data_IF_034101421655
#
_entry.id   IF_034101421655
#
_cell.length_a   1.000
_cell.length_b   1.000
_cell.length_c   1.000
_cell.angle_alpha   90.00
_cell.angle_beta   90.00
_cell.angle_gamma   90.00
#
_symmetry.space_group_name_H-M   'P 1'
#
loop_
_entity.id
_entity.type
_entity.pdbx_description
1 polymer ?
#
# COMPACT_ATOMS: atom_id res chain seq x y z
N UNK A 1 -9.70 15.04 -14.12
CA UNK A 1 -8.74 14.05 -14.39
C UNK A 1 -7.48 14.52 -12.96
N UNK A 2 -7.46 13.64 -12.01
CA UNK A 2 -6.34 14.05 -11.21
C UNK A 2 -4.84 14.60 -11.53
N UNK A 3 -4.26 13.21 -11.94
CA UNK A 3 -3.20 13.43 -13.10
C UNK A 3 -2.92 12.38 -14.35
N UNK A 4 -1.80 12.22 -14.65
CA UNK A 4 -1.12 11.48 -15.41
C UNK A 4 0.31 11.31 -14.86
N UNK A 5 0.90 10.15 -14.94
CA UNK A 5 2.19 9.84 -14.43
C UNK A 5 2.93 8.90 -15.74
N UNK A 6 3.89 9.05 -15.95
CA UNK A 6 4.98 8.43 -16.67
C UNK A 6 5.22 6.84 -15.88
N UNK A 7 5.99 6.18 -17.10
CA UNK A 7 6.33 4.84 -16.21
C UNK A 7 7.96 4.77 -15.83
N UNK A 8 8.54 5.96 -15.87
CA UNK A 8 9.42 6.28 -15.87
C UNK A 8 9.31 6.85 -14.19
N UNK A 9 8.26 7.34 -13.36
CA UNK A 9 8.05 7.48 -12.59
C UNK A 9 7.96 6.54 -11.53
N UNK A 10 7.61 5.35 -12.14
CA UNK A 10 7.06 3.89 -11.05
C UNK A 10 8.52 3.06 -11.16
N UNK A 11 8.83 3.56 -9.85
CA UNK A 11 10.39 2.43 -9.06
C UNK A 11 10.08 1.74 -8.44
N UNK A 12 10.29 0.53 -8.82
CA UNK A 12 10.27 -0.74 -7.74
C UNK A 12 11.03 -0.60 -6.78
N UNK A 13 12.05 -0.02 -6.58
CA UNK A 13 12.77 0.25 -5.55
C UNK A 13 12.63 1.48 -4.33
N UNK A 14 12.28 2.21 -5.19
CA UNK A 14 11.20 3.07 -4.25
C UNK A 14 10.48 2.67 -3.95
N UNK A 15 9.00 1.66 -4.54
CA UNK A 15 8.39 1.20 -3.77
C UNK A 15 8.46 0.20 -2.41
N UNK A 16 9.51 -0.42 -2.98
CA UNK A 16 9.75 -1.37 -1.93
C UNK A 16 10.31 -0.70 -0.36
N UNK A 17 11.11 0.63 -0.44
CA UNK A 17 11.42 1.70 0.28
C UNK A 17 10.34 1.88 0.99
N UNK A 18 9.35 2.43 0.78
CA UNK A 18 8.34 2.56 1.08
C UNK A 18 7.72 2.14 1.95
N UNK A 19 7.29 0.66 1.36
CA UNK A 19 6.69 -0.52 2.14
C UNK A 19 7.34 -0.05 3.41
N UNK A 20 8.85 -0.78 3.29
CA UNK A 20 9.94 -1.07 4.48
C UNK A 20 9.45 0.04 5.39
N UNK A 21 9.38 1.34 5.51
CA UNK A 21 8.99 2.23 5.84
C UNK A 21 7.55 2.61 6.28
N UNK A 22 6.68 2.24 5.89
CA UNK A 22 5.30 1.73 6.19
C UNK A 22 5.64 0.43 7.19
N UNK A 23 6.01 -0.81 7.26
CA UNK A 23 6.45 -1.65 7.98
C UNK A 23 6.99 -1.25 9.44
N UNK A 24 7.94 -0.49 9.56
CA UNK A 24 8.97 0.11 10.91
C UNK A 24 7.91 0.45 11.66
N UNK A 25 6.44 1.18 11.25
CA UNK A 25 5.68 1.92 12.41
C UNK A 25 4.54 0.52 12.23
N UNK A 26 4.65 -0.30 11.44
CA UNK A 26 3.95 -1.70 12.52
C UNK A 26 4.80 -2.39 13.44
N UNK A 27 6.07 -2.76 13.13
CA UNK A 27 7.13 -3.27 13.98
C UNK A 27 6.74 -2.30 15.35
N UNK A 28 6.95 -1.11 15.48
CA UNK A 28 7.08 -0.51 16.69
C UNK A 28 5.64 -0.76 17.30
N UNK A 29 4.85 -1.01 16.66
CA UNK A 29 3.09 -1.56 17.16
C UNK A 29 3.11 -2.68 17.98
N UNK A 30 3.47 -3.58 17.08
CA UNK A 30 4.09 -5.02 17.18
C UNK A 30 5.01 -5.80 18.27
N UNK A 31 6.19 -4.99 18.11
CA UNK A 31 7.69 -5.11 18.36
C UNK A 31 8.05 -5.86 17.33
N UNK A 32 9.04 -6.88 17.80
CA UNK A 32 10.41 -7.74 17.17
C UNK A 32 9.85 -8.99 16.72
N UNK A 33 9.29 -9.86 17.35
CA UNK A 33 8.41 -10.75 17.15
C UNK A 33 7.70 -10.59 15.70
N UNK A 34 6.93 -9.52 15.04
CA UNK A 34 6.41 -9.09 13.90
C UNK A 34 7.58 -9.14 12.63
N UNK A 35 7.92 -8.56 13.07
CA UNK A 35 9.43 -8.23 12.47
C UNK A 35 10.35 -9.27 11.70
N UNK A 36 10.56 -9.86 12.88
CA UNK A 36 11.32 -11.53 12.40
C UNK A 36 10.74 -13.12 11.89
N UNK A 37 9.31 -12.62 11.52
CA UNK A 37 8.09 -13.33 10.80
C UNK A 37 8.32 -12.93 10.10
N UNK A 38 7.66 -11.52 9.57
CA UNK A 38 8.19 -10.68 7.92
C UNK A 38 9.46 -10.81 7.58
N UNK A 39 10.46 -10.92 7.98
CA UNK A 39 11.50 -11.44 7.33
C UNK A 39 11.51 -12.85 7.02
N UNK A 40 11.42 -13.92 7.98
CA UNK A 40 11.31 -15.33 7.94
C UNK A 40 10.18 -15.80 6.18
N UNK A 41 9.23 -14.74 6.58
CA UNK A 41 8.17 -15.24 5.54
C UNK A 41 8.81 -14.67 3.78
N UNK A 42 9.63 -13.29 4.02
CA UNK A 42 9.88 -12.67 2.60
C UNK A 42 11.33 -13.36 2.48
N UNK A 43 12.34 -13.93 3.27
CA UNK A 43 13.48 -14.70 2.68
C UNK A 43 12.73 -16.15 2.35
N UNK A 44 11.83 -16.24 3.11
CA UNK A 44 11.24 -18.29 2.56
C UNK A 44 10.71 -17.91 1.12
N UNK A 45 10.28 -17.08 0.74
CA UNK A 45 9.39 -17.01 -0.65
C UNK A 45 10.61 -16.59 -1.62
N UNK A 46 11.44 -15.46 -1.31
CA UNK A 46 12.22 -15.36 -2.42
C UNK A 46 13.13 -16.76 -2.62
N UNK A 47 13.47 -17.09 -1.68
CA UNK A 47 14.35 -18.37 -1.94
C UNK A 47 13.22 -19.72 -2.89
N UNK A 48 12.05 -20.03 -2.69
CA UNK A 48 11.47 -20.72 -3.46
C UNK A 48 11.55 -19.88 -5.09
N UNK A 49 11.43 -18.78 -4.97
CA UNK A 49 11.10 -17.99 -6.42
C UNK A 49 12.65 -17.64 -7.04
N UNK A 50 13.34 -18.20 -6.28
CA UNK A 50 14.74 -17.91 -6.94
C UNK A 50 15.57 -19.30 -7.32
N UNK A 51 15.10 -20.24 -6.14
CA UNK A 51 15.61 -21.77 -6.60
C UNK A 51 16.97 -21.70 -5.62
N UNK A 52 17.29 -21.18 -4.54
CA UNK A 52 17.94 -21.33 -4.12
C UNK A 52 17.69 -21.09 -2.00
N UNK A 53 18.89 -21.05 -1.17
CA UNK A 53 18.22 -20.89 0.40
C UNK A 53 18.04 -19.91 0.91
N UNK A 54 16.99 -20.04 1.97
CA UNK A 54 16.81 -18.56 2.67
C UNK A 54 18.29 -18.05 3.41
N UNK A 55 18.71 -16.82 3.37
CA UNK A 55 19.99 -16.61 4.17
C UNK A 55 19.46 -16.71 5.86
N UNK A 56 20.51 -16.97 6.47
CA UNK A 56 20.43 -16.50 7.90
C UNK A 56 20.94 -15.51 8.28
N UNK A 57 21.41 -14.46 7.89
CA UNK A 57 22.18 -13.25 8.54
C UNK A 57 21.41 -12.16 8.65
N UNK A 58 19.84 -11.76 8.10
CA UNK A 58 19.22 -11.12 8.26
C UNK A 58 18.12 -10.82 8.95
N UNK A 59 17.85 -9.77 9.68
CA UNK A 59 17.51 -9.42 11.36
C UNK A 59 16.68 -8.41 10.94
N UNK A 60 16.96 -7.03 10.27
CA UNK A 60 16.37 -6.33 10.38
C UNK A 60 15.71 -6.04 9.03
N UNK A 61 14.35 -5.28 9.22
CA UNK A 61 13.98 -4.76 7.66
C UNK A 61 14.45 -3.77 6.50
N UNK A 62 15.71 -2.96 7.08
CA UNK A 62 16.57 -2.29 6.81
C UNK A 62 17.50 -3.67 5.50
N UNK A 63 18.35 -4.77 6.36
CA UNK A 63 19.06 -5.74 5.41
C UNK A 63 17.81 -6.40 4.79
N UNK A 64 16.95 -6.37 5.32
CA UNK A 64 15.58 -7.20 4.33
C UNK A 64 15.73 -6.50 3.10
N UNK A 65 15.76 -4.94 3.13
CA UNK A 65 15.26 -3.94 1.73
C UNK A 65 16.68 -4.55 0.98
N UNK A 66 17.70 -4.21 1.47
CA UNK A 66 18.63 -4.47 0.50
C UNK A 66 18.96 -5.32 0.08
N UNK A 67 18.54 -6.90 0.54
CA UNK A 67 18.50 -8.30 -0.24
C UNK A 67 17.95 -8.72 -0.88
N UNK A 68 16.11 -7.92 -0.78
CA UNK A 68 15.24 -8.01 -1.53
C UNK A 68 15.64 -7.08 -3.00
N UNK A 69 16.44 -5.46 -2.83
CA UNK A 69 16.54 -5.11 -3.72
C UNK A 69 17.55 -5.67 -4.74
N UNK A 70 18.41 -6.53 -4.35
CA UNK A 70 19.70 -6.90 -5.28
C UNK A 70 18.86 -8.39 -5.95
N UNK A 71 17.75 -8.73 -5.81
CA UNK A 71 17.07 -9.63 -6.17
C UNK A 71 15.75 -9.35 -7.08
N UNK A 72 15.75 -7.90 -7.62
CA UNK A 72 14.48 -7.57 -8.35
C UNK A 72 15.01 -7.65 -9.66
N UNK A 73 15.70 -8.24 -10.20
CA UNK A 73 16.11 -9.17 -11.27
C UNK A 73 15.13 -10.13 -11.89
N UNK A 74 15.20 -10.50 -10.94
CA UNK A 74 14.40 -12.49 -10.69
C UNK A 74 13.14 -11.95 -10.22
N UNK A 75 12.75 -11.31 -9.45
CA UNK A 75 11.43 -11.14 -8.31
C UNK A 75 10.93 -9.85 -8.15
N UNK A 76 9.32 -10.09 -8.22
CA UNK A 76 8.65 -8.69 -7.81
C UNK A 76 8.98 -8.63 -6.14
N UNK A 77 10.08 -7.76 -5.64
CA UNK A 77 10.34 -7.87 -4.49
C UNK A 77 9.29 -6.94 -3.51
N UNK A 78 8.52 -5.64 -3.57
CA UNK A 78 7.82 -5.09 -2.85
C UNK A 78 6.33 -5.86 -2.83
N UNK A 79 5.77 -6.81 -4.10
CA UNK A 79 4.44 -7.61 -3.73
C UNK A 79 4.75 -8.90 -2.68
N UNK A 80 6.17 -9.39 -2.71
CA UNK A 80 6.62 -10.49 -1.97
C UNK A 80 6.65 -9.78 -0.65
N UNK A 81 6.79 -8.38 -0.41
CA UNK A 81 7.25 -7.80 1.28
C UNK A 81 5.61 -8.05 1.37
N UNK A 82 5.00 -7.43 0.61
CA UNK A 82 3.59 -7.23 1.21
C UNK A 82 2.84 -8.90 0.90
N UNK A 83 2.83 -9.46 0.46
CA UNK A 83 2.65 -10.76 0.88
C UNK A 83 3.15 -11.75 2.07
N UNK A 84 4.60 -11.28 2.08
CA UNK A 84 5.19 -11.70 3.81
C UNK A 84 3.93 -11.15 4.90
N UNK A 85 3.76 -9.92 4.84
CA UNK A 85 2.71 -9.03 5.58
C UNK A 85 1.74 -9.75 6.01
N UNK A 86 1.06 -9.39 5.42
CA UNK A 86 -0.47 -10.26 4.70
C UNK A 86 -0.50 -11.86 5.60
N UNK A 87 0.46 -12.32 5.27
CA UNK A 87 0.54 -13.62 6.22
C UNK A 87 1.03 -13.62 7.37
N UNK A 88 1.65 -12.64 7.91
CA UNK A 88 2.09 -12.29 9.20
C UNK A 88 0.73 -11.38 10.22
N UNK A 89 0.61 -10.43 9.53
CA UNK A 89 -0.80 -10.00 10.11
C UNK A 89 -2.08 -10.62 10.48
N UNK A 90 -2.01 -11.74 9.27
CA UNK A 90 -3.06 -12.88 9.40
C UNK A 90 -3.33 -13.74 10.89
N UNK A 91 -1.85 -13.97 11.66
CA UNK A 91 -1.49 -14.78 12.59
C UNK A 91 -1.82 -13.97 13.75
N UNK A 92 -1.48 -12.48 13.83
CA UNK A 92 -1.45 -11.65 14.74
C UNK A 92 -2.31 -10.72 15.61
N UNK A 93 -3.60 -10.71 14.01
CA UNK A 93 -4.58 -10.07 14.19
C UNK A 93 -5.95 -10.63 13.86
N UNK A 94 -5.67 -11.61 12.80
CA UNK A 94 -6.78 -12.87 12.33
C UNK A 94 -7.33 -11.34 11.04
N UNK A 95 -8.53 -11.35 10.66
CA UNK A 95 -9.20 -10.57 9.37
C UNK A 95 -8.99 -8.96 9.61
N UNK A 96 -8.99 -8.65 11.12
CA UNK A 96 -8.99 -7.45 11.45
C UNK A 96 -8.47 -5.75 11.27
N UNK A 97 -7.05 -6.29 10.14
CA UNK A 97 -6.58 -5.23 8.88
C UNK A 97 -5.82 -3.90 10.10
N UNK A 98 -5.96 -3.91 11.28
CA UNK A 98 -5.27 -2.82 11.96
C UNK A 98 -3.60 -2.82 11.73
N UNK A 99 -2.49 -3.87 11.40
CA UNK A 99 -1.57 -3.89 10.75
C UNK A 99 -1.59 -2.87 9.40
N UNK A 100 -2.51 -2.85 8.53
CA UNK A 100 -3.05 -2.39 6.93
C UNK A 100 -2.96 -0.95 7.42
N UNK A 101 -4.01 -0.24 8.54
CA UNK A 101 -4.21 0.79 9.07
C UNK A 101 -2.99 1.15 9.21
N UNK A 102 -2.03 0.65 10.27
CA UNK A 102 -0.79 1.34 11.05
C UNK A 102 0.15 1.39 9.49
N UNK A 103 0.52 -0.21 8.94
CA UNK A 103 0.90 0.29 7.82
C UNK A 103 0.89 1.86 7.17
N UNK A 104 -0.30 2.10 6.18
CA UNK A 104 -0.54 3.29 5.65
C UNK A 104 -0.77 4.50 6.18
N UNK A 105 -1.07 4.48 7.78
CA UNK A 105 -0.51 5.82 8.38
C UNK A 105 0.70 5.84 8.90
N UNK A 106 1.80 5.29 8.63
CA UNK A 106 2.96 4.83 8.77
C UNK A 106 3.80 5.90 7.33
N UNK A 107 3.38 4.88 6.22
CA UNK A 107 3.39 5.51 4.91
C UNK A 107 2.75 6.98 4.67
N UNK A 108 2.23 7.65 5.11
CA UNK A 108 1.45 8.85 4.91
C UNK A 108 2.36 9.46 6.09
N UNK A 109 2.75 9.42 7.27
CA UNK A 109 3.53 10.27 8.00
C UNK A 109 5.45 10.04 6.89
N UNK A 110 5.52 9.07 6.54
CA UNK A 110 6.81 9.02 5.50
C UNK A 110 6.73 10.09 4.12
N UNK A 111 5.11 10.35 3.82
CA UNK A 111 5.30 10.96 2.56
C UNK A 111 5.10 12.60 2.55
N UNK A 112 4.33 13.11 3.99
CA UNK A 112 4.72 14.18 5.08
C UNK A 112 5.88 14.54 5.35
N UNK A 113 6.96 13.60 5.79
CA UNK A 113 8.26 13.84 5.99
C UNK A 113 8.97 14.37 5.14
N UNK A 114 9.03 14.06 3.82
CA UNK A 114 10.01 13.78 3.05
C UNK A 114 9.49 14.67 1.46
N UNK A 115 7.62 14.78 1.38
CA UNK A 115 7.76 14.96 0.01
C UNK A 115 6.64 16.75 0.32
N UNK A 116 6.03 17.10 1.39
CA UNK A 116 5.94 17.83 2.36
C UNK A 116 4.59 18.63 1.55
N UNK A 117 4.53 19.88 1.91
CA UNK A 117 3.17 20.91 1.57
C UNK A 117 1.95 20.93 2.40
N UNK A 118 0.99 21.92 2.03
CA UNK A 118 0.05 21.87 2.85
C UNK A 118 -1.06 21.35 2.66
N UNK A 119 -1.49 20.76 3.27
CA UNK A 119 -3.15 20.24 2.87
C UNK A 119 -4.03 21.73 3.06
N UNK A 120 -5.01 21.45 1.91
CA UNK A 120 -5.82 22.64 1.86
C UNK A 120 -7.32 21.95 2.67
N UNK A 121 -7.51 22.61 4.07
CA UNK A 121 -8.86 21.76 4.86
C UNK A 121 -10.22 21.72 4.21
N UNK A 122 -10.78 20.88 4.09
CA UNK A 122 -12.39 21.34 3.69
C UNK A 122 -12.14 20.95 1.57
N UNK A 123 -10.86 20.91 1.42
CA UNK A 123 -11.16 21.04 0.33
C UNK A 123 -11.29 19.32 -0.43
N UNK A 124 -11.93 18.35 -0.84
CA UNK A 124 -11.69 17.18 -1.46
C UNK A 124 -10.75 17.46 -2.51
N UNK A 125 -10.91 18.08 -3.66
CA UNK A 125 -10.16 18.10 -4.73
C UNK A 125 -9.00 17.98 -4.57
N UNK A 126 -8.70 19.07 -3.61
CA UNK A 126 -7.11 19.58 -3.13
C UNK A 126 -6.24 18.17 -2.44
N UNK A 127 -6.92 17.86 -1.61
CA UNK A 127 -6.98 16.24 -1.17
C UNK A 127 -6.24 15.29 -2.32
N UNK A 128 -7.44 14.93 -3.07
CA UNK A 128 -7.12 13.82 -3.91
C UNK A 128 -5.42 14.00 -4.97
N UNK A 129 -5.62 15.61 -5.21
CA UNK A 129 -4.48 16.33 -5.99
C UNK A 129 -3.68 15.88 -5.40
N UNK A 130 -3.26 16.24 -4.04
CA UNK A 130 -1.96 16.25 -2.97
C UNK A 130 -1.73 14.76 -3.06
N UNK A 131 -2.54 13.87 -2.71
CA UNK A 131 -2.42 12.30 -2.29
C UNK A 131 -1.99 12.06 -3.97
N UNK A 132 -1.74 12.13 -4.77
CA UNK A 132 -1.33 11.77 -6.06
C UNK A 132 -0.47 12.55 -6.96
N UNK A 133 0.12 13.65 -6.32
CA UNK A 133 1.07 14.76 -6.49
C UNK A 133 2.11 13.96 -5.54
N UNK A 134 1.62 13.30 -3.99
CA UNK A 134 2.83 12.49 -3.13
C UNK A 134 3.27 11.16 -3.61
N UNK A 135 2.23 10.50 -4.49
CA UNK A 135 2.12 9.32 -4.99
C UNK A 135 3.20 9.18 -5.73
N UNK A 136 2.99 10.14 -6.66
CA UNK A 136 4.29 10.51 -8.39
C UNK A 136 5.78 11.06 -7.34
N UNK A 137 5.69 11.70 -6.45
CA UNK A 137 7.04 11.85 -5.63
C UNK A 137 7.21 10.77 -5.17
N UNK A 138 6.96 9.63 -4.73
CA UNK A 138 6.91 8.48 -3.98
C UNK A 138 7.58 7.33 -4.93
N UNK A 139 7.28 7.77 -6.08
CA UNK A 139 7.77 6.79 -7.59
C UNK A 139 6.41 5.60 -7.49
N UNK A 140 5.10 5.64 -6.67
CA UNK A 140 4.36 4.43 -6.60
C UNK A 140 3.15 5.07 -7.05
N UNK A 141 3.29 6.11 -7.98
CA UNK A 141 1.01 6.65 -8.86
C UNK A 141 1.35 5.26 -9.89
N UNK A 142 -0.22 5.20 -9.79
CA UNK A 142 -0.92 4.45 -10.83
C UNK A 142 -0.72 5.56 -12.29
N UNK A 143 -0.46 4.80 -13.47
CA UNK A 143 -0.54 5.72 -14.22
C UNK A 143 -1.60 6.65 -14.58
N UNK A 144 -2.85 6.79 -14.22
CA UNK A 144 -3.34 7.22 -14.44
C UNK A 144 -4.82 6.88 -13.23
N UNK A 145 -4.93 8.48 -12.32
CA UNK A 145 -5.93 8.52 -11.41
C UNK A 145 -7.39 9.68 -12.08
N UNK A 146 -8.46 8.98 -11.60
CA UNK A 146 -9.55 10.18 -11.59
C UNK A 146 -10.25 9.79 -10.56
N UNK A 147 -11.40 10.92 -10.49
CA UNK A 147 -12.36 10.67 -9.27
C UNK A 147 -13.55 11.38 -9.93
N UNK A 148 -14.34 11.17 -8.90
CA UNK A 148 -16.10 11.85 -9.03
C UNK A 148 -16.09 12.28 -7.60
N UNK A 149 -16.77 13.12 -7.38
CA UNK A 149 -17.44 13.36 -6.25
C UNK A 149 -19.07 13.38 -6.40
N UNK A 150 -19.86 12.52 -5.86
CA UNK A 150 -21.12 11.96 -5.84
C UNK A 150 -21.52 12.23 -4.17
N UNK A 151 -23.02 13.36 -3.85
CA UNK A 151 -23.49 13.00 -2.67
C UNK A 151 -22.43 12.92 -1.20
N UNK A 152 -21.33 13.49 -1.68
CA UNK A 152 -20.64 13.34 -0.03
C UNK A 152 -19.55 12.42 -0.74
N UNK A 153 -19.78 10.91 -1.17
CA UNK A 153 -18.67 10.51 -1.36
C UNK A 153 -17.80 10.48 -2.88
N UNK A 154 -16.55 10.09 -2.39
CA UNK A 154 -16.10 10.14 -3.97
C UNK A 154 -15.23 8.85 -4.33
N UNK A 155 -15.42 8.36 -5.46
CA UNK A 155 -15.16 7.49 -6.94
C UNK A 155 -14.10 7.55 -7.05
N UNK A 156 -12.96 6.46 -6.92
CA UNK A 156 -11.62 6.67 -7.54
C UNK A 156 -11.46 5.43 -8.67
N UNK A 157 -11.27 6.13 -9.90
CA UNK A 157 -11.12 5.21 -11.00
C UNK A 157 -9.38 5.19 -11.08
N UNK A 158 -8.67 3.88 -10.95
CA UNK A 158 -7.25 3.91 -10.66
C UNK A 158 -7.26 2.84 -12.18
N UNK A 159 -6.45 2.86 -12.83
CA UNK A 159 -5.85 2.69 -14.77
C UNK A 159 -4.80 2.12 -14.62
N UNK A 160 -4.18 1.10 -14.94
CA UNK A 160 -3.19 0.61 -15.17
C UNK A 160 -2.06 0.97 -14.17
N UNK A 161 -2.96 0.37 -12.68
CA UNK A 161 -2.02 0.30 -11.74
C UNK A 161 -1.40 -0.79 -11.51
N UNK A 162 0.45 -0.41 -11.65
CA UNK A 162 1.03 -1.34 -11.82
C UNK A 162 1.73 -2.34 -10.60
N UNK A 163 0.45 -2.41 -9.71
CA UNK A 163 0.11 -3.49 -8.76
C UNK A 163 -1.23 -4.67 -9.16
N UNK A 164 -1.60 -4.49 -10.05
CA UNK A 164 -2.92 -4.73 -10.54
C UNK A 164 -2.78 -6.51 -10.60
N UNK A 165 -1.61 -7.23 -11.26
CA UNK A 165 -1.40 -8.43 -11.13
C UNK A 165 -0.90 -9.38 -9.59
N UNK A 166 -0.17 -8.37 -8.65
CA UNK A 166 -0.21 -8.41 -7.59
C UNK A 166 -1.38 -8.67 -6.49
N UNK A 167 -2.17 -7.36 -6.68
CA UNK A 167 -3.83 -7.62 -6.40
C UNK A 167 -4.60 -8.62 -6.32
N UNK A 168 -4.43 -9.15 -7.81
CA UNK A 168 -5.15 -10.21 -8.63
C UNK A 168 -4.77 -11.55 -7.75
N UNK A 169 -3.30 -11.85 -7.76
CA UNK A 169 -2.68 -13.35 -7.08
C UNK A 169 -2.99 -13.30 -5.29
N UNK A 170 -3.17 -12.05 -4.88
CA UNK A 170 -3.49 -11.66 -3.27
C UNK A 170 -4.85 -12.43 -3.23
N UNK A 171 -5.71 -11.91 -4.04
CA UNK A 171 -7.01 -12.04 -3.65
C UNK A 171 -7.68 -13.69 -4.09
N UNK A 172 -7.10 -13.83 -4.79
CA UNK A 172 -7.11 -16.06 -4.99
C UNK A 172 -6.46 -16.24 -4.74
N UNK A 173 -5.42 -15.99 -3.76
CA UNK A 173 -5.19 -16.67 -2.27
C UNK A 173 -6.07 -16.25 -1.51
N UNK A 174 -6.72 -15.57 -1.10
CA UNK A 174 -7.45 -15.23 -0.31
C UNK A 174 -7.01 -14.31 0.67
N UNK A 175 -5.34 -13.90 0.43
CA UNK A 175 -5.13 -12.83 1.42
C UNK A 175 -4.81 -11.54 1.60
N UNK A 176 -5.69 -11.26 0.72
CA UNK A 176 -6.16 -9.35 0.28
C UNK A 176 -7.06 -9.11 0.60
N UNK A 177 -7.95 -9.81 1.49
CA UNK A 177 -9.28 -9.73 1.82
C UNK A 177 -9.63 -9.36 3.49
N UNK A 178 -10.61 -8.69 3.44
CA UNK A 178 -11.06 -8.15 4.79
C UNK A 178 -11.86 -9.30 5.11
N UNK A 179 -12.25 -9.00 6.75
CA UNK A 179 -13.57 -10.18 6.78
C UNK A 179 -14.73 -10.36 6.20
N UNK A 180 -14.83 -8.80 5.74
CA UNK A 180 -16.17 -8.19 4.75
C UNK A 180 -15.90 -9.01 3.39
N UNK A 181 -14.78 -9.69 2.67
CA UNK A 181 -14.86 -10.01 1.65
C UNK A 181 -14.01 -8.69 0.33
N UNK A 182 -13.99 -7.44 0.91
CA UNK A 182 -13.43 -6.37 0.58
C UNK A 182 -11.98 -6.61 0.25
N UNK A 183 -11.59 -5.87 -0.96
CA UNK A 183 -10.08 -6.35 -1.36
C UNK A 183 -9.07 -5.15 -0.85
N UNK A 184 -8.05 -5.40 -0.09
CA UNK A 184 -7.52 -4.50 0.81
C UNK A 184 -6.25 -3.71 -0.64
N UNK A 185 -6.35 -2.20 -0.85
CA UNK A 185 -5.96 -1.62 -1.70
C UNK A 185 -5.01 -0.14 -1.31
N UNK A 186 -3.52 -0.29 -0.93
CA UNK A 186 -3.11 0.80 -0.70
C UNK A 186 -3.31 1.92 -1.31
N UNK A 187 -3.33 1.82 -2.21
CA UNK A 187 -3.52 3.67 -3.03
C UNK A 187 -4.34 3.61 -3.01
N UNK A 188 -5.82 3.44 -2.78
CA UNK A 188 -7.16 3.88 -2.82
C UNK A 188 -7.70 4.42 -0.98
N UNK A 189 -6.56 3.20 0.03
CA UNK A 189 -6.55 3.49 1.21
C UNK A 189 -5.79 4.99 1.46
N UNK A 190 -4.57 5.10 0.92
CA UNK A 190 -3.88 5.94 1.09
C UNK A 190 -4.60 7.76 0.45
N UNK A 191 -4.97 7.68 -0.81
CA UNK A 191 -6.05 8.69 -0.86
C UNK A 191 -7.25 9.15 -0.31
N UNK A 192 -7.75 8.31 0.54
CA UNK A 192 -8.98 8.36 1.60
C UNK A 192 -8.51 8.43 2.31
N UNK A 193 -7.45 8.29 2.76
CA UNK A 193 -7.10 8.66 4.37
C UNK A 193 -6.54 10.84 3.92
N UNK A 194 -5.98 11.28 2.96
CA UNK A 194 -5.84 12.48 2.68
C UNK A 194 -6.97 13.10 2.52
N UNK A 195 -8.48 12.25 2.35
CA UNK A 195 -9.58 13.01 2.11
C UNK A 195 -10.22 12.77 3.71
N UNK A 196 -9.52 12.26 4.46
CA UNK A 196 -10.15 11.64 6.13
C UNK A 196 -9.55 13.51 6.44
N UNK A 197 -8.40 13.58 6.29
CA UNK A 197 -7.26 14.68 6.97
C UNK A 197 -8.21 15.90 6.75
N UNK A 198 -8.27 15.84 5.32
CA UNK A 198 -9.02 17.04 4.68
C UNK A 198 -9.97 17.60 4.72
N UNK A 199 -10.88 16.78 5.27
CA UNK A 199 -12.73 17.15 5.63
C UNK A 199 -12.10 16.85 7.70
N UNK A 200 -11.66 16.17 8.01
CA UNK A 200 -11.83 16.37 9.43
C UNK A 200 -12.35 14.88 10.51
N UNK A 201 -13.11 14.34 9.09
CA UNK A 201 -13.95 13.19 9.36
C UNK A 201 -13.25 12.02 8.96
N UNK A 202 -13.83 10.56 9.54
CA UNK A 202 -12.78 9.52 9.14
C UNK A 202 -13.95 8.78 7.84
N UNK A 203 -12.56 8.23 6.94
CA UNK A 203 -13.56 7.74 5.67
C UNK A 203 -12.94 6.40 5.70
N UNK A 204 -13.83 5.29 5.04
CA UNK A 204 -13.65 4.08 4.70
C UNK A 204 -13.30 4.17 3.31
N UNK A 205 -13.12 3.14 2.66
CA UNK A 205 -12.37 2.65 1.37
C UNK A 205 -12.94 1.17 0.84
N UNK A 206 -13.96 1.05 -0.09
CA UNK A 206 -14.29 -0.52 -0.62
C UNK A 206 -13.76 -0.34 -2.59
N UNK A 207 -13.27 -1.23 -2.45
CA UNK A 207 -13.19 -1.62 -3.67
C UNK A 207 -14.47 -2.24 -4.37
N UNK A 208 -15.05 -1.65 -5.24
CA UNK A 208 -16.20 -1.80 -5.69
C UNK A 208 -16.32 -2.24 -7.27
N UNK A 209 -15.11 -2.16 -7.94
CA UNK A 209 -14.87 -2.92 -9.32
C UNK A 209 -13.53 -3.25 -9.60
N UNK A 210 -12.86 -4.68 -9.92
CA UNK A 210 -11.85 -4.70 -10.35
C UNK A 210 -11.85 -5.90 -11.67
N UNK A 211 -11.73 -5.06 -12.87
CA UNK A 211 -11.64 -5.97 -14.02
C UNK A 211 -10.44 -5.05 -14.88
N UNK A 212 -10.20 -6.01 -16.23
CA UNK A 212 -9.35 -5.25 -16.78
C UNK A 212 -7.99 -4.13 -16.62
N UNK A 213 -7.58 -4.33 -15.47
CA UNK A 213 -6.71 -3.25 -15.32
C UNK A 213 -6.94 -1.94 -14.76
N UNK A 214 -8.76 -1.94 -14.72
CA UNK A 214 -9.12 -0.84 -13.80
C UNK A 214 -9.77 -1.36 -12.81
N UNK A 215 -9.36 -0.45 -11.39
CA UNK A 215 -10.42 -0.74 -10.01
C UNK A 215 -10.68 0.38 -10.06
N UNK A 216 -12.19 0.05 -9.43
CA UNK A 216 -12.78 1.64 -8.76
C UNK A 216 -12.81 1.26 -7.08
N UNK A 217 -12.23 2.03 -6.41
CA UNK A 217 -12.68 2.12 -5.42
C UNK A 217 -13.82 3.15 -5.19
N UNK A 218 -14.61 2.97 -3.76
CA UNK A 218 -15.56 4.14 -3.40
C UNK A 218 -14.89 4.69 -2.01
N UNK A 219 -14.58 5.75 -1.84
CA UNK A 219 -14.12 6.26 -0.24
C UNK A 219 -15.44 7.34 0.10
N UNK A 220 -16.05 7.25 1.02
CA UNK A 220 -16.88 7.43 2.11
C UNK A 220 -16.81 7.53 3.55
N UNK A 221 -17.31 9.07 3.94
CA UNK A 221 -17.27 9.06 5.24
C UNK A 221 -18.30 8.11 6.34
N UNK A 222 -17.44 7.39 7.56
CA UNK A 222 -18.03 6.93 8.16
C UNK A 222 -19.30 7.79 9.44
N UNK A 223 -20.25 7.54 8.94
CA UNK A 223 -21.27 8.19 9.47
C UNK A 223 -21.28 7.89 11.03
N UNK A 224 -21.07 8.19 12.12
CA UNK A 224 -21.18 8.78 13.76
C UNK A 224 -22.02 8.86 14.22
#
# INVERSE_FOLDING_TARGET
MVGRASREQQDPRAFLRVIVEGLKGVVDFYGAGFESNVIKYALRGTAKLCGEEPPSGIKTLDQLEEYLASKMDKINAPYLLIWAMFVVSKKFEGYQGLSEVILERSILKFARKNYGGELKRGDIKAAVSKAYSDLVSMRTAPLEVRYRKKNGDVLLLIKNCFLFDGCRISKQSGLSERADGTIVCGIASFICHYISEATGNEWHYAIVKFEGRECIAHCSPILT
#
